data_IF_430592452790
#
_entry.id   IF_430592452790
#
_cell.length_a   1.000
_cell.length_b   1.000
_cell.length_c   1.000
_cell.angle_alpha   90.00
_cell.angle_beta   90.00
_cell.angle_gamma   90.00
#
_symmetry.space_group_name_H-M   'P 1'
#
loop_
_entity.id
_entity.type
_entity.pdbx_description
1 polymer ?
#
# COMPACT_ATOMS: atom_id res chain seq x y z
N UNK A 1 -28.12 6.49 -3.76
CA UNK A 1 -26.93 5.50 -4.11
C UNK A 1 -26.77 4.44 -3.29
N UNK A 2 -27.00 3.38 -3.42
CA UNK A 2 -27.31 2.09 -2.39
C UNK A 2 -25.90 2.37 -1.95
N UNK A 3 -26.04 2.36 -0.54
CA UNK A 3 -24.48 2.22 -0.04
C UNK A 3 -23.68 0.85 -0.18
N UNK A 4 -22.39 0.82 -0.70
CA UNK A 4 -22.65 -0.72 -1.04
C UNK A 4 -22.46 -1.59 0.53
N UNK A 5 -22.00 -2.75 0.82
CA UNK A 5 -21.92 -3.65 1.98
C UNK A 5 -20.87 -4.44 1.78
N UNK A 6 -21.09 -5.52 2.74
CA UNK A 6 -19.91 -6.29 3.34
C UNK A 6 -19.86 -7.36 2.19
N UNK A 7 -21.62 -7.94 2.22
CA UNK A 7 -21.58 -8.88 0.82
C UNK A 7 -21.00 -8.09 -0.39
N UNK A 8 -21.47 -7.24 -0.71
CA UNK A 8 -20.87 -6.17 -2.14
C UNK A 8 -19.37 -6.41 -2.11
N UNK A 9 -19.34 -5.85 -1.08
CA UNK A 9 -17.12 -6.07 -0.84
C UNK A 9 -16.94 -7.59 -1.25
N UNK A 10 -17.36 -8.38 -0.51
CA UNK A 10 -17.00 -10.15 -0.49
C UNK A 10 -17.13 -10.53 -2.02
N UNK A 11 -17.90 -9.81 -2.77
CA UNK A 11 -18.67 -10.41 -4.22
C UNK A 11 -17.22 -9.55 -5.21
N UNK A 12 -16.90 -8.26 -4.63
CA UNK A 12 -15.82 -7.42 -5.50
C UNK A 12 -14.85 -8.41 -5.70
N UNK A 13 -14.41 -8.95 -4.40
CA UNK A 13 -13.18 -9.73 -4.41
C UNK A 13 -13.29 -11.00 -4.75
N UNK A 14 -14.13 -11.64 -4.60
CA UNK A 14 -14.26 -12.87 -5.09
C UNK A 14 -13.65 -13.80 -3.87
N UNK A 15 -14.15 -13.76 -2.55
CA UNK A 15 -13.90 -13.52 -1.23
C UNK A 15 -15.21 -14.46 -0.61
N UNK A 16 -14.96 -15.14 0.38
CA UNK A 16 -16.34 -15.30 1.22
C UNK A 16 -15.61 -15.15 2.67
N UNK A 17 -16.87 -14.83 3.86
CA UNK A 17 -16.12 -14.57 5.06
C UNK A 17 -15.30 -15.73 5.61
N UNK A 18 -15.29 -17.32 4.82
CA UNK A 18 -14.18 -17.94 5.71
C UNK A 18 -12.76 -17.98 5.14
N UNK A 19 -12.78 -17.51 3.65
CA UNK A 19 -12.15 -17.48 2.83
C UNK A 19 -11.46 -15.64 3.94
N UNK A 20 -11.90 -14.99 3.89
CA UNK A 20 -11.61 -13.93 4.84
C UNK A 20 -10.75 -14.02 6.18
N UNK A 21 -11.54 -14.74 6.95
CA UNK A 21 -10.98 -15.33 8.12
C UNK A 21 -9.92 -16.36 7.96
N UNK A 22 -9.51 -16.88 7.10
CA UNK A 22 -8.29 -17.55 6.47
C UNK A 22 -6.86 -16.78 6.40
N UNK A 23 -7.44 -16.15 5.69
CA UNK A 23 -6.21 -15.16 4.99
C UNK A 23 -5.52 -14.36 5.82
N UNK A 24 -6.48 -13.79 7.05
CA UNK A 24 -6.25 -13.32 8.00
C UNK A 24 -5.71 -13.34 9.67
N UNK A 25 -5.79 -14.73 9.50
CA UNK A 25 -4.74 -15.74 10.44
C UNK A 25 -5.82 -15.42 11.69
N UNK A 26 -4.94 -15.96 13.11
CA UNK A 26 -5.11 -15.64 14.38
C UNK A 26 -4.98 -13.96 14.73
N UNK A 27 -5.49 -13.53 15.54
CA UNK A 27 -5.40 -12.22 15.84
C UNK A 27 -3.90 -12.14 16.56
N UNK A 28 -3.31 -11.29 15.91
CA UNK A 28 -1.89 -11.24 16.42
C UNK A 28 -1.76 -10.04 17.94
N UNK A 29 -0.60 -11.08 18.80
CA UNK A 29 -0.84 -10.52 20.06
C UNK A 29 -0.13 -9.33 20.14
N UNK A 30 -0.39 -8.43 20.59
CA UNK A 30 0.16 -7.51 20.77
C UNK A 30 1.74 -7.40 21.67
N UNK A 31 2.57 -7.34 21.11
CA UNK A 31 3.97 -7.45 21.32
C UNK A 31 4.33 -5.73 21.57
N UNK A 32 4.23 -5.28 22.98
CA UNK A 32 4.81 -3.91 23.29
C UNK A 32 6.71 -3.78 23.03
N UNK A 33 6.59 -3.59 22.07
CA UNK A 33 8.20 -3.56 21.77
C UNK A 33 9.25 -1.88 22.54
N UNK A 34 9.89 -1.98 23.02
CA UNK A 34 10.39 -0.48 23.80
C UNK A 34 10.23 0.23 22.91
N UNK A 35 10.26 1.27 23.93
CA UNK A 35 10.05 3.12 23.10
C UNK A 35 11.98 3.20 22.49
N UNK A 36 12.00 2.80 21.27
CA UNK A 36 13.14 3.34 20.45
C UNK A 36 13.26 4.40 19.92
N UNK A 37 14.28 5.56 20.18
CA UNK A 37 13.90 6.99 19.82
C UNK A 37 14.92 6.65 18.79
N UNK A 38 14.32 6.59 17.66
CA UNK A 38 15.19 7.10 16.15
C UNK A 38 15.81 8.27 15.91
N UNK A 39 16.35 7.66 15.05
CA UNK A 39 17.90 8.96 14.95
C UNK A 39 17.23 10.16 14.18
N UNK A 40 17.73 11.38 14.78
CA UNK A 40 17.59 12.88 13.99
C UNK A 40 17.90 12.41 12.61
N UNK A 41 17.17 12.59 11.39
CA UNK A 41 16.87 12.98 9.67
C UNK A 41 16.80 13.74 9.34
N UNK A 42 17.06 14.66 8.21
CA UNK A 42 16.39 15.19 7.98
C UNK A 42 15.75 14.44 6.92
N UNK A 43 14.20 15.14 6.83
CA UNK A 43 13.46 14.59 5.55
C UNK A 43 13.82 15.04 3.79
N UNK A 44 13.99 14.34 3.05
CA UNK A 44 14.03 15.22 1.77
C UNK A 44 12.49 16.15 1.61
N UNK A 45 12.30 17.05 0.85
CA UNK A 45 10.95 17.19 0.13
C UNK A 45 10.39 15.94 -0.39
N UNK A 46 8.88 16.49 -0.65
CA UNK A 46 7.67 15.51 -1.09
C UNK A 46 8.54 15.15 -2.47
N UNK A 47 8.60 16.00 -3.32
CA UNK A 47 9.40 15.99 -4.71
C UNK A 47 10.93 14.76 -5.27
N UNK A 48 11.40 15.38 -3.90
CA UNK A 48 13.01 14.52 -3.83
C UNK A 48 12.13 13.39 -3.40
N UNK A 49 11.46 12.95 -2.67
CA UNK A 49 10.91 11.75 -1.81
C UNK A 49 9.61 11.20 -3.45
N UNK A 50 9.46 11.41 -3.93
CA UNK A 50 9.02 10.79 -4.85
C UNK A 50 10.10 10.33 -5.98
N UNK A 51 11.07 11.46 -6.79
CA UNK A 51 12.41 10.93 -7.19
C UNK A 51 13.02 9.50 -6.29
N UNK A 52 13.23 9.82 -5.32
CA UNK A 52 13.67 8.78 -4.66
C UNK A 52 13.42 7.37 -4.73
N UNK A 53 11.78 7.42 -4.42
CA UNK A 53 11.22 6.06 -4.39
C UNK A 53 10.81 5.70 -6.12
N UNK A 54 11.36 6.19 -6.94
CA UNK A 54 11.20 5.89 -8.35
C UNK A 54 12.49 5.22 -8.45
N UNK A 55 13.40 5.68 -7.90
CA UNK A 55 15.01 5.41 -8.27
C UNK A 55 15.15 4.04 -7.50
N UNK A 56 14.88 3.83 -6.59
CA UNK A 56 15.06 2.76 -5.68
C UNK A 56 13.72 1.71 -6.22
N UNK A 57 12.72 1.77 -6.44
CA UNK A 57 11.77 1.01 -7.17
C UNK A 57 12.36 0.44 -8.71
N UNK A 58 12.97 1.27 -9.28
CA UNK A 58 13.45 0.85 -10.47
C UNK A 58 14.83 -0.25 -9.97
N UNK A 59 15.61 -0.33 -9.48
CA UNK A 59 16.26 -1.17 -8.63
C UNK A 59 15.64 -2.28 -8.35
N UNK A 60 14.97 -2.27 -7.11
CA UNK A 60 13.99 -3.34 -6.55
C UNK A 60 13.17 -3.93 -6.80
N UNK A 61 12.86 -3.65 -8.43
CA UNK A 61 11.50 -4.34 -9.02
C UNK A 61 12.57 -4.18 -10.56
N UNK A 62 12.98 -4.43 -11.09
CA UNK A 62 13.66 -3.82 -12.66
C UNK A 62 13.03 -4.51 -13.47
N UNK A 63 11.73 -5.13 -13.47
CA UNK A 63 11.05 -5.92 -14.19
C UNK A 63 9.67 -4.89 -14.49
N UNK A 64 9.73 -3.87 -13.88
CA UNK A 64 8.29 -2.92 -13.66
C UNK A 64 9.77 -1.27 -13.91
N UNK A 65 10.72 -1.35 -14.55
CA UNK A 65 11.84 -0.04 -14.87
C UNK A 65 11.27 1.06 -15.65
N UNK A 66 10.49 -0.01 -16.69
CA UNK A 66 9.59 1.78 -17.82
C UNK A 66 8.23 1.95 -17.64
N UNK A 67 7.72 1.29 -16.56
CA UNK A 67 6.18 1.81 -16.08
C UNK A 67 6.41 2.59 -14.99
N UNK A 68 7.71 2.25 -13.71
CA UNK A 68 7.77 3.27 -12.93
C UNK A 68 8.81 4.73 -13.44
N UNK A 69 9.66 4.77 -14.87
CA UNK A 69 10.21 5.70 -15.23
C UNK A 69 8.66 6.78 -15.26
N UNK A 70 7.89 6.05 -16.41
CA UNK A 70 6.61 6.78 -17.07
C UNK A 70 5.77 7.36 -16.18
N UNK A 71 5.69 6.75 -14.72
CA UNK A 71 4.48 6.81 -13.92
C UNK A 71 5.08 8.56 -13.07
N UNK A 72 6.62 8.16 -12.94
CA UNK A 72 7.30 9.77 -12.34
C UNK A 72 7.13 10.90 -13.42
N UNK A 73 7.19 10.43 -14.86
CA UNK A 73 7.43 11.54 -15.58
C UNK A 73 5.50 11.93 -15.63
N UNK A 74 4.73 11.10 -15.50
CA UNK A 74 3.42 11.19 -16.16
C UNK A 74 2.73 11.65 -14.87
N UNK A 75 2.78 11.34 -13.79
CA UNK A 75 2.14 11.66 -12.90
C UNK A 75 1.78 12.92 -11.95
N UNK A 76 0.98 13.52 -11.82
CA UNK A 76 1.45 15.63 -11.88
C UNK A 76 0.90 14.89 -10.22
N UNK A 77 1.79 15.67 -9.22
CA UNK A 77 1.80 15.89 -7.88
C UNK A 77 1.99 17.08 -7.25
N UNK A 78 1.44 16.88 -5.87
CA UNK A 78 0.95 18.10 -5.00
C UNK A 78 1.40 17.92 -3.59
N UNK A 79 2.97 18.25 -3.28
CA UNK A 79 3.21 17.53 -1.79
C UNK A 79 2.95 18.50 -0.77
N UNK A 80 2.55 19.86 -0.98
CA UNK A 80 2.05 21.16 -0.31
C UNK A 80 0.44 21.61 -0.49
N UNK A 81 -0.58 20.49 -0.54
CA UNK A 81 -1.73 20.90 -0.88
C UNK A 81 -2.54 22.04 0.29
N UNK A 82 -3.76 22.11 -0.42
CA UNK A 82 -4.73 23.12 0.82
C UNK A 82 -5.02 21.92 1.67
N UNK A 83 -4.48 21.82 3.00
CA UNK A 83 -4.86 20.63 4.20
C UNK A 83 -6.22 20.77 4.41
N UNK A 84 -6.22 21.87 4.76
CA UNK A 84 -7.80 22.56 5.16
C UNK A 84 -9.10 21.47 4.13
N UNK A 85 -8.94 21.47 3.29
CA UNK A 85 -9.77 20.69 1.78
C UNK A 85 -9.11 19.98 1.90
N UNK A 86 -8.11 19.57 2.08
CA UNK A 86 -7.20 17.99 1.51
C UNK A 86 -6.39 17.64 2.46
N UNK A 87 -7.06 17.13 3.69
CA UNK A 87 -6.14 16.94 5.05
C UNK A 87 -5.41 15.28 4.82
N UNK A 88 -5.81 14.62 3.65
CA UNK A 88 -4.99 13.03 3.74
C UNK A 88 -4.13 13.15 2.05
N UNK A 89 -4.02 12.14 1.95
CA UNK A 89 -3.14 11.67 0.61
C UNK A 89 -4.00 11.08 0.06
N UNK A 90 -4.33 10.98 -1.53
CA UNK A 90 -5.10 10.47 -2.18
C UNK A 90 -4.32 10.67 -3.52
N UNK A 91 -4.83 9.56 -4.62
CA UNK A 91 -4.43 9.30 -5.95
C UNK A 91 -5.65 9.37 -6.76
N UNK A 92 -5.91 10.25 -7.61
CA UNK A 92 -6.89 10.08 -8.84
C UNK A 92 -6.40 9.46 -9.96
N UNK A 93 -6.96 8.96 -10.57
CA UNK A 93 -7.09 8.57 -12.31
C UNK A 93 -6.47 9.46 -12.97
N UNK A 94 -7.68 10.06 -12.92
CA UNK A 94 -7.57 11.62 -13.86
C UNK A 94 -8.27 12.28 -13.43
N UNK A 95 -7.87 14.01 -13.87
CA UNK A 95 -8.67 14.69 -13.04
C UNK A 95 -8.97 15.88 -14.41
N UNK A 96 -9.20 15.22 -15.56
CA UNK A 96 -9.74 15.74 -16.93
C UNK A 96 -8.27 16.13 -18.03
N UNK A 97 -7.25 15.52 -17.41
CA UNK A 97 -6.14 15.63 -18.35
C UNK A 97 -5.40 14.42 -19.02
N UNK A 98 -5.96 13.51 -18.96
CA UNK A 98 -5.49 11.88 -18.97
C UNK A 98 -4.28 11.67 -18.04
N UNK A 99 -3.96 12.24 -17.27
CA UNK A 99 -2.70 11.79 -16.39
C UNK A 99 -3.24 11.47 -15.04
N UNK A 100 -2.80 10.76 -14.13
CA UNK A 100 -2.99 10.34 -12.77
C UNK A 100 -2.25 11.76 -11.91
N UNK A 101 -3.28 11.89 -10.52
CA UNK A 101 -3.01 13.14 -9.95
C UNK A 101 -2.66 12.49 -8.27
N UNK A 102 -1.42 12.77 -7.78
CA UNK A 102 -1.45 12.59 -6.52
C UNK A 102 -1.35 13.52 -6.05
N UNK A 103 -1.87 13.76 -4.72
CA UNK A 103 -2.15 14.97 -3.54
C UNK A 103 -1.57 14.21 -2.23
N UNK A 104 -0.52 14.81 -1.84
CA UNK A 104 0.16 14.31 -0.41
C UNK A 104 0.78 15.07 0.56
N UNK A 105 0.09 15.30 1.53
CA UNK A 105 0.63 16.73 2.20
C UNK A 105 1.33 15.50 3.46
N UNK A 106 3.06 16.78 2.79
CA UNK A 106 4.19 16.44 3.51
C UNK A 106 4.34 17.34 4.37
N UNK A 107 5.21 17.03 5.65
CA UNK A 107 4.68 17.87 7.25
C UNK A 107 7.00 17.73 7.06
N UNK A 108 7.25 17.32 6.45
CA UNK A 108 8.92 17.16 6.84
C UNK A 108 8.99 15.62 7.67
N UNK A 109 8.00 14.75 7.95
CA UNK A 109 8.18 13.73 8.95
C UNK A 109 8.73 12.49 8.44
N UNK A 110 9.16 11.52 9.24
CA UNK A 110 9.29 9.78 8.42
C UNK A 110 8.81 9.47 7.78
N UNK A 111 6.99 9.98 8.13
CA UNK A 111 6.09 9.52 7.52
C UNK A 111 5.58 9.47 6.45
N UNK A 112 5.92 11.12 5.68
CA UNK A 112 6.05 11.45 4.83
C UNK A 112 6.89 10.80 3.42
N UNK A 113 8.34 9.61 3.78
CA UNK A 113 8.48 8.73 3.15
C UNK A 113 7.65 7.40 2.71
N UNK A 114 6.83 7.15 3.43
CA UNK A 114 5.94 5.57 3.56
C UNK A 114 5.01 6.31 2.62
N UNK A 115 4.29 7.62 3.19
CA UNK A 115 2.98 8.19 2.57
C UNK A 115 3.44 8.41 0.83
N UNK A 116 4.74 8.84 0.33
CA UNK A 116 4.89 9.23 -1.27
C UNK A 116 5.20 8.10 -1.34
N UNK A 117 5.94 6.75 -1.10
CA UNK A 117 5.73 5.45 -1.16
C UNK A 117 4.74 4.76 -1.72
N UNK A 118 3.55 4.88 -0.90
CA UNK A 118 2.15 4.47 -0.63
C UNK A 118 1.52 5.38 -2.22
N UNK A 119 1.18 6.04 -2.19
CA UNK A 119 0.97 6.91 -3.29
C UNK A 119 1.83 6.54 -4.89
N UNK A 120 2.84 6.93 -4.37
CA UNK A 120 4.03 5.92 -5.96
C UNK A 120 3.08 4.80 -6.49
N UNK A 121 3.03 4.06 -5.52
CA UNK A 121 2.08 2.37 -5.91
C UNK A 121 0.89 2.22 -6.27
N UNK A 122 -0.03 3.31 -5.99
CA UNK A 122 -0.91 3.87 -6.76
C UNK A 122 -0.92 4.25 -8.11
N UNK A 123 -0.14 5.35 -8.15
CA UNK A 123 -0.19 5.92 -9.55
C UNK A 123 0.42 4.75 -10.62
N UNK A 124 1.51 4.09 -10.18
CA UNK A 124 2.37 3.18 -10.71
C UNK A 124 1.18 2.17 -11.72
N UNK A 125 0.24 1.48 -10.04
CA UNK A 125 -0.80 0.32 -10.63
C UNK A 125 -1.87 1.22 -11.97
N UNK A 126 -2.08 2.27 -11.84
CA UNK A 126 -2.84 3.15 -12.80
C UNK A 126 -2.23 3.51 -13.80
N UNK A 127 -1.02 3.68 -13.99
CA UNK A 127 -0.12 3.68 -15.01
C UNK A 127 0.16 2.55 -15.59
N UNK A 128 0.27 1.59 -14.92
CA UNK A 128 0.42 0.40 -16.13
C UNK A 128 -0.51 -1.14 -16.12
N UNK A 129 -1.52 -1.07 -15.57
CA UNK A 129 -2.21 -2.22 -15.67
C UNK A 129 -3.66 -1.97 -15.13
N UNK A 130 -4.55 -2.58 -15.88
CA UNK A 130 -6.50 -2.43 -16.08
C UNK A 130 -6.55 -1.96 -14.19
N UNK A 131 -7.42 -1.47 -13.71
CA UNK A 131 -8.11 -1.00 -12.76
C UNK A 131 -8.31 -2.24 -11.77
N UNK A 132 -7.70 -2.45 -10.58
CA UNK A 132 -7.84 -3.07 -9.30
C UNK A 132 -8.93 -2.94 -8.70
N UNK A 133 -9.39 -4.02 -7.84
CA UNK A 133 -10.34 -3.74 -6.88
C UNK A 133 -9.87 -3.40 -5.37
N UNK A 134 -10.66 -2.62 -4.76
CA UNK A 134 -9.57 -1.99 -3.56
C UNK A 134 -8.31 -2.65 -2.87
N UNK A 135 -9.08 -4.00 -2.02
CA UNK A 135 -7.44 -4.69 -2.19
C UNK A 135 -6.20 -4.67 -2.61
N UNK A 136 -6.18 -4.99 -3.63
CA UNK A 136 -5.38 -5.48 -4.55
C UNK A 136 -4.56 -4.27 -5.06
N UNK A 137 -5.18 -3.08 -5.00
CA UNK A 137 -4.77 -1.75 -5.32
C UNK A 137 -4.21 -0.92 -4.10
N UNK A 138 -4.75 -1.34 -2.82
CA UNK A 138 -3.58 -1.74 -1.51
C UNK A 138 -2.27 -2.06 -1.40
N UNK A 139 -2.76 -3.16 -2.08
CA UNK A 139 -1.60 -4.02 -2.08
C UNK A 139 0.09 -3.66 -2.98
N UNK A 140 -0.40 -2.87 -4.02
CA UNK A 140 0.32 -2.05 -4.64
C UNK A 140 1.54 -1.08 -4.06
N UNK A 141 -0.06 -0.28 -3.17
CA UNK A 141 0.91 0.23 -2.46
C UNK A 141 1.94 -0.10 -1.21
N UNK A 142 1.25 -0.25 -0.58
CA UNK A 142 2.21 -1.62 0.56
C UNK A 142 3.36 -2.07 0.05
N UNK A 143 3.03 -2.53 -1.37
CA UNK A 143 4.09 -3.43 -1.63
C UNK A 143 5.54 -2.22 -2.04
N UNK A 144 5.15 -1.08 -2.68
CA UNK A 144 5.90 -0.09 -2.83
C UNK A 144 6.73 0.60 -1.50
N UNK A 145 5.44 0.30 -0.26
CA UNK A 145 6.70 1.48 0.83
C UNK A 145 7.65 -0.08 1.20
N UNK A 146 7.39 -0.87 1.08
CA UNK A 146 7.70 -2.30 1.48
C UNK A 146 9.43 -2.23 0.63
N UNK A 147 9.20 -2.29 -0.92
CA UNK A 147 10.41 -1.83 -1.49
C UNK A 147 11.03 -0.80 -1.48
N UNK A 148 10.46 0.40 -0.95
CA UNK A 148 11.24 1.29 -1.08
C UNK A 148 12.22 1.51 0.24
N UNK A 149 11.63 0.83 1.37
CA UNK A 149 12.24 0.57 2.81
C UNK A 149 13.34 -0.40 2.69
N UNK A 150 13.01 -1.40 1.73
CA UNK A 150 14.43 -1.79 1.54
C UNK A 150 15.06 -1.64 1.09
N UNK A 151 15.23 -0.80 -0.23
CA UNK A 151 16.42 -0.14 -0.72
C UNK A 151 17.23 0.72 -0.41
N UNK A 152 16.46 1.89 0.36
CA UNK A 152 17.08 2.47 1.45
C UNK A 152 17.92 2.14 2.27
N UNK A 153 17.78 0.93 3.17
CA UNK A 153 18.73 0.61 3.47
C UNK A 153 20.03 0.54 2.77
N UNK A 154 20.74 0.61 1.74
CA UNK A 154 21.46 0.65 0.94
C UNK A 154 22.36 1.88 0.80
N UNK A 155 20.75 3.19 0.26
CA UNK A 155 21.07 4.34 -0.02
C UNK A 155 21.52 4.90 1.21
N UNK A 156 20.52 4.87 1.75
CA UNK A 156 20.59 6.08 3.22
C UNK A 156 19.97 5.49 4.61
N UNK A 157 21.00 4.32 5.27
CA UNK A 157 20.43 3.61 6.65
C UNK A 157 19.80 4.73 7.41
N UNK A 158 20.23 5.75 7.75
CA UNK A 158 19.29 6.20 8.92
C UNK A 158 17.97 6.66 8.57
N UNK A 159 17.81 7.00 7.32
CA UNK A 159 16.38 7.34 6.60
C UNK A 159 15.73 5.91 6.53
N UNK A 160 16.39 5.39 6.50
CA UNK A 160 15.75 4.02 6.07
C UNK A 160 15.34 3.26 7.44
N UNK A 161 15.85 3.34 8.70
CA UNK A 161 15.56 2.86 10.08
C UNK A 161 14.18 4.01 10.31
N UNK A 162 14.34 5.28 10.45
CA UNK A 162 13.12 6.00 10.57
C UNK A 162 12.02 5.61 9.90
N UNK A 163 12.12 5.46 8.89
CA UNK A 163 10.90 4.90 7.94
C UNK A 163 10.62 3.57 8.41
N UNK A 164 11.15 2.42 8.06
CA UNK A 164 11.06 1.33 9.24
C UNK A 164 10.10 1.10 10.31
N UNK A 165 10.14 2.46 11.05
CA UNK A 165 9.74 2.15 12.61
C UNK A 165 8.30 2.79 12.50
N UNK A 166 8.12 3.77 11.30
CA UNK A 166 6.69 4.29 10.67
C UNK A 166 5.74 3.23 10.17
N UNK A 167 6.65 2.05 9.26
CA UNK A 167 5.92 1.07 8.63
C UNK A 167 5.61 -0.38 9.20
N UNK A 168 6.14 -0.08 10.22
CA UNK A 168 5.70 -1.26 11.66
C UNK A 168 4.92 -0.90 12.20
N UNK A 169 5.21 0.68 13.06
CA UNK A 169 3.53 1.02 13.81
C UNK A 169 2.26 1.19 12.55
N UNK A 170 2.45 1.39 11.24
CA UNK A 170 1.72 1.66 10.41
C UNK A 170 0.90 0.12 10.45
N UNK A 171 1.49 -0.80 10.40
CA UNK A 171 1.34 -2.81 10.20
C UNK A 171 0.93 -3.24 11.45
N UNK A 172 1.23 -2.85 12.71
CA UNK A 172 0.81 -2.84 13.59
C UNK A 172 -0.92 -1.70 14.06
N UNK A 173 -1.16 -0.90 12.87
CA UNK A 173 -2.22 -0.40 13.85
C UNK A 173 -3.20 -1.33 12.41
N UNK A 174 -2.93 -1.49 11.07
CA UNK A 174 -3.54 -2.30 10.27
C UNK A 174 -3.71 -3.71 10.94
N UNK A 175 -2.85 -4.34 11.01
CA UNK A 175 -3.26 -5.60 11.70
C UNK A 175 -3.79 -6.12 13.44
N UNK A 176 -4.14 -4.76 13.70
CA UNK A 176 -4.38 -4.86 15.45
C UNK A 176 -6.06 -4.45 15.31
N UNK A 177 -6.01 -2.92 15.32
CA UNK A 177 -7.73 -2.40 15.65
C UNK A 177 -8.27 -2.62 14.55
N UNK A 178 -7.92 -2.44 12.69
CA UNK A 178 -8.64 -2.92 11.73
C UNK A 178 -9.04 -4.11 11.44
N UNK A 179 -8.04 -5.00 11.60
CA UNK A 179 -8.08 -6.66 11.42
C UNK A 179 -9.35 -6.93 12.53
N UNK A 180 -9.61 -6.50 13.58
CA UNK A 180 -10.58 -7.01 14.54
C UNK A 180 -11.75 -6.58 13.98
N UNK A 181 -11.62 -5.46 13.45
CA UNK A 181 -12.79 -4.66 13.10
C UNK A 181 -13.65 -5.22 12.12
N UNK A 182 -12.48 -5.64 10.93
CA UNK A 182 -13.21 -6.62 10.03
C UNK A 182 -13.50 -7.83 9.89
N UNK A 183 -12.93 -8.49 11.02
CA UNK A 183 -13.49 -10.03 11.83
C UNK A 183 -14.70 -9.96 12.41
N UNK A 184 -14.60 -9.03 13.32
CA UNK A 184 -15.86 -8.98 13.22
C UNK A 184 -17.38 -8.26 12.77
N UNK A 185 -17.07 -7.88 11.54
CA UNK A 185 -17.88 -7.61 10.44
C UNK A 185 -17.90 -8.43 9.26
N UNK A 186 -16.85 -9.53 9.25
CA UNK A 186 -17.63 -10.57 8.18
C UNK A 186 -18.60 -11.50 8.38
N UNK A 187 -19.22 -11.57 9.10
CA UNK A 187 -20.56 -12.11 9.83
C UNK A 187 -21.59 -11.15 9.45
N UNK A 188 -21.84 -10.20 8.95
CA UNK A 188 -22.71 -8.84 9.47
C UNK A 188 -22.93 -8.42 7.71
N UNK A 189 -23.51 -9.26 6.63
CA UNK A 189 -23.47 -9.26 4.93
C UNK A 189 -24.02 -7.54 4.65
N UNK A 190 -24.67 -7.21 5.48
CA UNK A 190 -25.48 -5.87 5.39
C UNK A 190 -24.90 -4.75 6.18
N UNK A 191 -24.15 -4.83 6.36
CA UNK A 191 -23.66 -3.90 7.56
C UNK A 191 -22.60 -2.99 6.04
N UNK A 192 -22.86 -1.30 6.22
CA UNK A 192 -22.61 -0.48 5.25
C UNK A 192 -20.60 -0.43 5.19
N UNK A 193 -20.09 -0.70 3.74
CA UNK A 193 -18.68 -0.75 4.12
C UNK A 193 -17.92 0.02 4.17
N UNK A 194 -16.92 0.16 4.62
CA UNK A 194 -15.77 0.88 5.68
C UNK A 194 -14.79 0.16 4.73
N UNK A 195 -14.10 1.93 4.08
CA UNK A 195 -12.93 1.54 3.07
C UNK A 195 -11.62 0.67 4.02
N UNK A 196 -11.56 1.21 5.24
CA UNK A 196 -10.79 0.97 6.35
C UNK A 196 -10.66 -1.12 6.03
N UNK A 197 -11.48 -1.45 6.03
CA UNK A 197 -11.48 -2.98 5.47
C UNK A 197 -10.14 -4.01 4.89
N UNK A 198 -10.18 -2.59 3.47
CA UNK A 198 -8.96 -3.22 2.60
C UNK A 198 -7.52 -3.50 3.38
N UNK A 199 -7.32 -2.32 4.52
CA UNK A 199 -6.21 -2.22 5.34
C UNK A 199 -5.35 -3.56 5.52
N UNK A 200 -6.22 -4.19 6.27
CA UNK A 200 -5.82 -5.62 7.13
C UNK A 200 -5.37 -6.77 6.16
N UNK A 201 -6.10 -7.09 5.16
CA UNK A 201 -6.36 -7.88 4.16
C UNK A 201 -5.37 -7.69 3.17
N UNK A 202 -5.12 -6.68 2.95
CA UNK A 202 -4.16 -6.08 1.70
C UNK A 202 -2.52 -6.37 2.68
N UNK A 203 -2.20 -5.78 4.02
CA UNK A 203 -0.73 -5.93 4.82
C UNK A 203 -0.54 -7.18 4.64
N UNK A 204 -1.44 -8.38 5.08
CA UNK A 204 -1.47 -9.60 5.24
C UNK A 204 -0.58 -10.41 3.35
N UNK A 205 -1.62 -9.95 2.84
CA UNK A 205 -0.71 -10.72 1.52
C UNK A 205 0.10 -9.63 0.76
N UNK A 206 0.50 -8.72 0.98
CA UNK A 206 2.00 -8.17 0.55
C UNK A 206 3.21 -8.90 1.67
N UNK A 207 2.54 -8.69 2.91
CA UNK A 207 3.41 -9.49 3.47
C UNK A 207 4.33 -11.31 2.83
N UNK A 208 3.11 -11.78 2.57
CA UNK A 208 3.21 -13.33 1.63
C UNK A 208 3.87 -12.66 0.85
N UNK A 209 3.76 -12.31 0.04
CA UNK A 209 4.13 -11.50 -1.78
C UNK A 209 5.49 -11.22 -1.76
N UNK A 210 6.13 -10.25 -0.69
CA UNK A 210 7.30 -10.35 -0.15
C UNK A 210 8.05 -11.00 0.47
N UNK A 211 7.55 -12.14 0.75
CA UNK A 211 8.46 -13.19 0.81
C UNK A 211 8.99 -14.24 -0.37
N UNK A 212 8.23 -14.15 -1.69
CA UNK A 212 8.30 -14.32 -2.76
C UNK A 212 9.93 -14.53 -3.19
N UNK A 213 10.07 -15.39 -3.76
CA UNK A 213 11.94 -15.24 -4.56
C UNK A 213 11.93 -15.26 -5.72
N UNK A 214 11.02 -14.81 -5.97
CA UNK A 214 10.98 -13.79 -7.77
C UNK A 214 9.63 -12.38 -7.79
N UNK A 215 9.83 -11.80 -8.75
CA UNK A 215 8.94 -10.94 -9.05
C UNK A 215 8.07 -10.77 -10.09
N UNK A 216 7.76 -12.34 -10.76
CA UNK A 216 6.51 -12.58 -11.68
C UNK A 216 5.14 -12.18 -10.96
N UNK A 217 4.86 -12.75 -10.12
CA UNK A 217 3.11 -12.40 -9.44
C UNK A 217 3.25 -10.49 -9.08
N UNK A 218 4.51 -9.93 -8.46
CA UNK A 218 4.19 -8.56 -8.24
C UNK A 218 3.81 -7.63 -9.64
N UNK A 219 4.95 -8.07 -10.61
CA UNK A 219 4.83 -7.52 -12.15
C UNK A 219 3.16 -7.76 -12.52
N UNK A 220 2.96 -9.17 -12.49
CA UNK A 220 1.62 -9.32 -13.14
C UNK A 220 0.37 -8.66 -12.41
N UNK A 221 0.70 -8.42 -10.98
CA UNK A 221 -0.49 -7.23 -10.36
C UNK A 221 -0.10 -6.50 -10.67
N UNK A 222 1.06 -5.37 -11.02
CA UNK A 222 1.09 -4.62 -11.38
C UNK A 222 0.50 -3.76 -12.77
N UNK A 223 0.56 -4.99 -13.72
CA UNK A 223 0.29 -5.24 -15.17
C UNK A 223 -0.96 -5.68 -15.81
N UNK A 224 -0.89 -6.65 -15.67
CA UNK A 224 -1.89 -7.51 -16.28
C UNK A 224 -2.78 -7.96 -15.39
N UNK A 225 -3.53 -7.52 -14.21
CA UNK A 225 -4.78 -7.79 -13.68
C UNK A 225 -4.59 -8.70 -13.33
N UNK A 226 -5.07 -8.81 -12.07
CA UNK A 226 -4.93 -10.16 -11.04
C UNK A 226 -6.35 -10.02 -10.50
N UNK A 227 -7.09 -11.37 -10.23
CA UNK A 227 -8.53 -11.19 -9.15
C UNK A 227 -7.62 -11.46 -7.88
N UNK A 228 -8.47 -11.02 -6.88
CA UNK A 228 -7.79 -11.50 -5.38
C UNK A 228 -7.57 -13.17 -5.29
N UNK A 229 -8.68 -13.80 -5.53
CA UNK A 229 -8.27 -15.01 -5.54
C UNK A 229 -6.89 -15.61 -6.31
N UNK A 230 -6.89 -15.13 -7.31
CA UNK A 230 -5.61 -15.58 -8.06
C UNK A 230 -4.04 -15.45 -7.54
N UNK A 231 -4.42 -14.10 -6.65
CA UNK A 231 -3.27 -13.64 -5.66
C UNK A 231 -2.83 -15.09 -4.31
N UNK A 232 -4.09 -15.11 -4.29
CA UNK A 232 -4.30 -15.85 -2.82
C UNK A 232 -3.60 -17.07 -3.35
N UNK A 233 -4.02 -17.60 -4.26
CA UNK A 233 -3.76 -19.25 -4.47
C UNK A 233 -2.04 -19.00 -5.37
N UNK A 234 -1.66 -18.37 -5.44
CA UNK A 234 -0.57 -18.16 -6.08
C UNK A 234 0.33 -18.01 -4.86
N UNK A 235 0.12 -17.45 -3.68
CA UNK A 235 0.91 -17.20 -2.48
C UNK A 235 1.20 -18.13 -1.61
N UNK A 236 2.95 -18.55 -0.78
CA UNK A 236 2.74 -19.59 0.03
C UNK A 236 1.94 -19.36 0.81
N UNK A 237 1.86 -20.40 1.47
CA UNK A 237 0.02 -20.93 2.63
C UNK A 237 0.98 -20.42 4.04
N UNK A 238 0.19 -19.55 4.89
CA UNK A 238 0.44 -19.17 6.17
C UNK A 238 1.13 -20.19 6.72
N UNK A 239 2.78 -19.98 7.36
CA UNK A 239 3.58 -21.35 7.84
C UNK A 239 3.24 -21.20 9.96
#
# INVERSE_FOLDING_TARGET
MSDSTMADWLVLHGLTPESCLHLLGPEASEQVSAEHRPPEVTIPSGSDLWTLSSDILQVQAPALAAQIARTTEQTLTQFAPDTERFPRAFTLHDIGNGRPYVSCPCKGTAGDVIRVAHEFGHALQLMSGPPLPPVLREICAFASEALVVRGLRDRNPKLAEVASAVLVANTRHDLGRLHQDLRARLSQPDCPYDYDWNYPLSRCLTVRLMQMPDETLLTKLFCEGLSTVELTESLPAQV
#
